data_IF_094942723224
#
_entry.id   IF_094942723224
#
_cell.length_a   1.000
_cell.length_b   1.000
_cell.length_c   1.000
_cell.angle_alpha   90.00
_cell.angle_beta   90.00
_cell.angle_gamma   90.00
#
_symmetry.space_group_name_H-M   'P 1'
#
loop_
_entity.id
_entity.type
_entity.pdbx_description
1 polymer ?
#
# COMPACT_ATOMS: atom_id res chain seq x y z
N UNK A 1 -82.77 -22.76 -14.14
CA UNK A 1 -82.16 -22.14 -13.12
C UNK A 1 -81.18 -22.45 -12.31
N UNK A 2 -79.78 -22.65 -11.91
CA UNK A 2 -78.67 -23.08 -10.98
C UNK A 2 -77.70 -24.30 -11.79
N UNK A 3 -76.86 -23.41 -12.91
CA UNK A 3 -75.42 -23.86 -12.80
C UNK A 3 -74.21 -22.90 -13.39
N UNK A 4 -74.29 -21.83 -12.53
CA UNK A 4 -73.29 -21.10 -12.68
C UNK A 4 -72.59 -20.70 -11.56
N UNK A 5 -72.35 -21.06 -10.16
CA UNK A 5 -71.84 -20.85 -9.13
C UNK A 5 -70.33 -22.21 -8.66
N UNK A 6 -70.59 -22.74 -9.37
CA UNK A 6 -69.34 -24.28 -9.08
C UNK A 6 -68.32 -23.95 -9.73
N UNK A 7 -68.00 -22.80 -10.62
CA UNK A 7 -67.13 -22.93 -11.93
C UNK A 7 -65.87 -22.23 -11.29
N UNK A 8 -66.13 -20.67 -10.12
CA UNK A 8 -65.59 -19.95 -9.88
C UNK A 8 -64.98 -20.02 -8.87
N UNK A 9 -65.26 -21.05 -8.13
CA UNK A 9 -64.51 -21.68 -6.66
C UNK A 9 -63.24 -22.35 -7.09
N UNK A 10 -62.98 -23.28 -8.02
CA UNK A 10 -61.85 -23.94 -8.08
C UNK A 10 -60.63 -22.91 -8.58
N UNK A 11 -60.56 -21.78 -9.48
CA UNK A 11 -59.63 -21.30 -10.11
C UNK A 11 -59.00 -20.34 -8.80
N UNK A 12 -59.45 -20.01 -7.83
CA UNK A 12 -59.02 -19.57 -6.63
C UNK A 12 -57.95 -20.76 -5.45
N UNK A 13 -58.46 -21.77 -5.79
CA UNK A 13 -57.43 -22.80 -4.90
C UNK A 13 -56.10 -22.91 -5.67
N UNK A 14 -56.78 -22.99 -6.54
CA UNK A 14 -55.02 -23.17 -7.60
C UNK A 14 -53.91 -22.21 -7.75
N UNK A 15 -54.95 -20.94 -7.82
CA UNK A 15 -53.89 -19.75 -7.48
C UNK A 15 -52.81 -19.75 -6.14
N UNK A 16 -53.54 -20.30 -5.04
CA UNK A 16 -53.09 -20.03 -4.15
C UNK A 16 -51.59 -21.64 -3.67
N UNK A 17 -51.83 -22.40 -4.05
CA UNK A 17 -51.14 -23.97 -3.99
C UNK A 17 -50.04 -23.48 -4.71
N UNK A 18 -49.93 -22.23 -5.85
CA UNK A 18 -48.66 -22.36 -6.41
C UNK A 18 -47.86 -20.98 -5.92
N UNK A 19 -48.03 -20.17 -4.48
CA UNK A 19 -47.52 -19.32 -4.26
C UNK A 19 -47.29 -20.14 -2.78
N UNK A 20 -47.66 -21.13 -2.35
CA UNK A 20 -47.01 -21.82 -1.38
C UNK A 20 -45.99 -22.67 -1.77
N UNK A 21 -45.75 -23.43 -3.07
CA UNK A 21 -44.47 -23.59 -3.71
C UNK A 21 -43.13 -23.25 -3.74
N UNK A 22 -43.15 -21.81 -3.81
CA UNK A 22 -42.00 -21.62 -3.86
C UNK A 22 -41.68 -20.75 -2.54
N UNK A 23 -42.06 -20.95 -1.40
CA UNK A 23 -41.63 -20.77 0.15
C UNK A 23 -41.01 -21.09 0.81
N UNK A 24 -40.74 -22.79 0.31
CA UNK A 24 -39.88 -23.83 1.27
C UNK A 24 -38.71 -24.38 0.52
N UNK A 25 -37.94 -23.51 -0.59
CA UNK A 25 -36.83 -23.88 -1.07
C UNK A 25 -35.56 -22.94 -0.07
N UNK A 26 -35.35 -23.87 0.75
CA UNK A 26 -34.52 -23.48 2.13
C UNK A 26 -33.28 -23.90 1.34
N UNK A 27 -32.83 -22.39 1.17
CA UNK A 27 -31.05 -22.39 0.97
C UNK A 27 -30.20 -22.70 1.40
N UNK A 28 -29.91 -23.83 1.24
CA UNK A 28 -29.28 -24.79 1.36
C UNK A 28 -27.06 -24.20 1.34
N UNK A 29 -26.85 -23.85 2.26
CA UNK A 29 -25.92 -22.74 2.21
C UNK A 29 -24.95 -24.25 1.29
N UNK A 30 -24.61 -23.53 -0.10
CA UNK A 30 -23.72 -24.30 -0.80
C UNK A 30 -22.30 -23.56 -0.23
N UNK A 31 -21.68 -24.48 0.50
CA UNK A 31 -20.28 -24.63 0.87
C UNK A 31 -19.85 -24.44 -0.43
N UNK A 32 -19.08 -23.22 -1.19
CA UNK A 32 -18.18 -23.09 -1.75
C UNK A 32 -17.14 -23.80 -1.56
N UNK A 33 -16.54 -25.15 -1.56
CA UNK A 33 -15.48 -25.61 -1.30
C UNK A 33 -14.72 -25.73 -2.71
N UNK A 34 -14.35 -24.52 -2.94
CA UNK A 34 -12.86 -24.01 -3.85
C UNK A 34 -11.62 -24.08 -2.98
N UNK A 35 -11.86 -24.97 -2.03
CA UNK A 35 -10.59 -25.46 -1.09
C UNK A 35 -9.62 -26.30 -1.94
N UNK A 36 -9.00 -26.04 -2.60
CA UNK A 36 -8.34 -26.73 -4.03
C UNK A 36 -7.51 -27.89 -2.65
N UNK A 37 -7.59 -29.29 -2.63
CA UNK A 37 -6.96 -30.13 -1.79
C UNK A 37 -5.29 -29.28 -1.25
N UNK A 38 -5.18 -28.72 -2.17
CA UNK A 38 -3.42 -28.37 -2.05
C UNK A 38 -3.38 -27.46 -0.80
N UNK A 39 -4.62 -26.58 -0.46
CA UNK A 39 -4.88 -25.48 0.68
C UNK A 39 -5.11 -26.50 2.07
N UNK A 40 -5.52 -28.02 1.82
CA UNK A 40 -5.41 -28.73 3.00
C UNK A 40 -4.40 -29.44 3.81
N UNK A 41 -3.59 -29.74 2.81
CA UNK A 41 -1.86 -30.25 2.79
C UNK A 41 -1.17 -29.55 2.95
N UNK A 42 -1.39 -28.19 2.29
CA UNK A 42 -0.46 -27.09 2.35
C UNK A 42 -0.31 -26.05 3.65
N UNK A 43 1.55 -26.53 4.00
CA UNK A 43 2.02 -25.47 5.40
C UNK A 43 1.48 -24.58 5.11
N UNK A 44 1.26 -23.95 6.38
CA UNK A 44 0.33 -22.66 6.22
C UNK A 44 1.18 -21.45 5.62
N UNK A 45 0.18 -21.11 4.26
CA UNK A 45 0.86 -20.12 3.04
C UNK A 45 0.68 -18.64 4.25
N UNK A 46 2.21 -19.10 5.05
CA UNK A 46 2.49 -17.42 5.37
C UNK A 46 2.70 -16.39 4.42
N UNK A 47 1.64 -15.40 3.81
CA UNK A 47 1.40 -14.62 3.09
C UNK A 47 2.81 -13.06 3.35
N UNK A 48 3.47 -13.06 3.55
CA UNK A 48 4.70 -12.02 3.99
C UNK A 48 3.97 -10.49 3.10
N UNK A 49 3.65 -9.97 4.27
CA UNK A 49 3.09 -8.63 4.44
C UNK A 49 4.27 -7.45 4.35
N UNK A 50 4.41 -7.41 3.07
CA UNK A 50 4.88 -5.65 2.94
C UNK A 50 4.73 -4.36 3.85
N UNK A 51 5.34 -4.66 5.01
CA UNK A 51 4.89 -3.27 5.47
C UNK A 51 5.72 -2.01 4.92
N UNK A 52 4.68 -1.04 4.99
CA UNK A 52 5.06 0.21 4.52
C UNK A 52 6.22 1.23 5.53
N UNK A 53 7.26 1.30 5.14
CA UNK A 53 8.34 2.49 5.84
C UNK A 53 7.60 3.62 6.34
N UNK A 54 8.53 4.14 7.10
CA UNK A 54 7.89 5.52 7.72
C UNK A 54 9.10 6.41 7.68
N UNK A 55 9.15 7.74 7.26
CA UNK A 55 10.00 9.10 7.07
C UNK A 55 10.10 9.38 8.41
N UNK A 56 10.90 9.32 9.28
CA UNK A 56 10.84 10.01 10.71
C UNK A 56 11.47 11.30 10.83
N UNK A 57 12.91 11.67 9.59
CA UNK A 57 13.32 12.97 9.65
C UNK A 57 13.78 13.11 8.54
N UNK A 58 14.02 14.77 7.88
CA UNK A 58 14.27 15.16 6.86
C UNK A 58 14.82 16.37 6.78
N UNK A 59 16.50 16.71 6.67
CA UNK A 59 16.82 18.05 6.40
C UNK A 59 17.59 18.31 5.19
N UNK A 60 17.09 18.97 4.56
CA UNK A 60 17.75 20.23 3.02
C UNK A 60 18.60 21.33 3.43
N UNK A 61 19.78 21.28 2.93
CA UNK A 61 20.42 22.58 2.96
C UNK A 61 20.73 23.02 1.20
N UNK A 62 21.29 24.11 1.28
CA UNK A 62 21.49 24.75 0.18
C UNK A 62 22.61 25.89 0.61
N UNK A 63 23.34 26.02 -0.63
CA UNK A 63 24.60 26.48 -1.07
C UNK A 63 24.02 27.75 -1.80
N UNK A 64 24.19 29.11 -1.26
CA UNK A 64 24.20 29.96 -2.18
C UNK A 64 22.91 30.56 -2.06
N UNK A 65 21.26 29.51 -1.93
CA UNK A 65 20.26 29.45 -1.59
C UNK A 65 19.27 29.70 -2.58
N UNK A 66 20.02 28.96 -3.11
CA UNK A 66 19.75 29.00 -5.08
C UNK A 66 18.86 27.29 -5.32
N UNK A 67 19.84 26.47 -4.35
CA UNK A 67 19.76 25.07 -4.95
C UNK A 67 20.01 24.16 -3.57
N UNK A 68 19.06 23.04 -3.69
CA UNK A 68 19.49 22.23 -2.92
C UNK A 68 20.67 21.06 -3.15
N UNK A 69 21.64 21.54 -2.18
CA UNK A 69 23.05 21.07 -2.10
C UNK A 69 23.23 19.69 -0.95
N UNK A 70 22.50 19.48 -0.16
CA UNK A 70 22.58 18.86 0.51
C UNK A 70 21.59 18.02 1.42
N UNK A 71 21.08 16.75 0.69
CA UNK A 71 19.85 16.23 1.57
C UNK A 71 20.01 15.04 2.12
N UNK A 72 19.34 14.90 3.58
CA UNK A 72 19.47 14.05 4.67
C UNK A 72 17.85 13.40 4.79
N UNK A 73 18.37 11.91 5.17
CA UNK A 73 16.37 11.69 5.60
C UNK A 73 16.72 10.33 6.39
N UNK A 74 16.01 9.87 7.46
CA UNK A 74 16.25 8.92 8.13
C UNK A 74 14.58 8.21 7.71
N UNK A 75 14.37 7.03 7.84
CA UNK A 75 12.86 6.07 7.49
C UNK A 75 12.90 4.69 8.81
N UNK A 76 12.40 4.17 9.54
CA UNK A 76 12.13 2.73 9.99
C UNK A 76 11.14 2.09 8.96
N UNK A 77 11.56 1.20 9.63
CA UNK A 77 10.77 -0.43 9.10
C UNK A 77 11.12 -1.25 9.90
N UNK A 78 10.29 -2.41 9.87
CA UNK A 78 10.40 -3.57 10.11
C UNK A 78 10.98 -4.94 9.27
N UNK A 79 11.41 -4.22 8.25
CA UNK A 79 12.09 -5.05 6.81
C UNK A 79 13.60 -4.76 7.40
N UNK A 80 13.90 -5.99 6.61
CA UNK A 80 15.82 -5.57 6.76
C UNK A 80 16.16 -5.09 4.90
N UNK A 81 17.42 -4.80 5.20
CA UNK A 81 17.85 -3.45 3.82
C UNK A 81 17.45 -3.94 2.70
N UNK A 82 17.59 -5.20 2.35
CA UNK A 82 17.41 -5.66 0.73
C UNK A 82 16.47 -5.56 0.83
N UNK A 83 15.55 -5.15 1.16
CA UNK A 83 13.90 -5.33 0.83
C UNK A 83 14.02 -3.64 1.09
N UNK A 84 14.53 -2.62 1.35
CA UNK A 84 14.74 -1.21 1.46
C UNK A 84 15.01 -0.22 0.13
N UNK A 85 13.71 0.23 -0.17
CA UNK A 85 13.82 1.29 -1.53
C UNK A 85 14.02 2.66 -1.37
N UNK A 86 14.41 3.52 -1.86
CA UNK A 86 14.56 4.85 -1.74
C UNK A 86 15.07 5.34 -3.30
N UNK A 87 13.91 6.40 -3.32
CA UNK A 87 13.69 7.21 -4.42
C UNK A 87 13.86 8.94 -4.24
N UNK A 88 14.68 9.99 -5.17
CA UNK A 88 14.59 11.09 -5.09
C UNK A 88 13.71 11.69 -6.81
N UNK A 89 12.55 11.81 -6.44
CA UNK A 89 12.04 12.65 -7.94
C UNK A 89 11.90 11.22 -8.83
N UNK A 90 11.59 9.98 -7.99
CA UNK A 90 11.26 9.24 -8.65
C UNK A 90 12.47 8.21 -9.23
N UNK A 91 13.80 8.81 -8.78
CA UNK A 91 15.13 8.34 -9.56
C UNK A 91 15.23 7.47 -8.10
N UNK A 92 15.76 5.94 -8.52
CA UNK A 92 16.40 4.68 -7.48
C UNK A 92 17.96 5.42 -6.56
N UNK A 93 17.82 5.82 -5.68
CA UNK A 93 19.02 5.84 -4.22
C UNK A 93 20.30 5.17 -5.09
N UNK A 94 21.47 6.04 -4.76
CA UNK A 94 22.51 5.18 -5.29
C UNK A 94 23.10 4.88 -4.07
N UNK A 95 22.90 5.59 -2.85
CA UNK A 95 23.83 5.87 -1.49
C UNK A 95 23.08 4.67 -0.35
N UNK A 96 24.15 3.39 0.31
CA UNK A 96 23.95 2.68 0.91
C UNK A 96 23.34 3.13 2.19
N UNK A 97 22.39 2.97 2.42
CA UNK A 97 21.51 3.23 4.23
C UNK A 97 23.05 2.82 5.22
N UNK A 98 23.01 3.90 6.38
CA UNK A 98 23.36 3.44 7.67
C UNK A 98 22.00 2.87 7.98
N UNK A 99 22.25 1.94 8.74
CA UNK A 99 21.54 1.24 9.48
C UNK A 99 21.81 1.02 11.59
N UNK A 100 20.84 1.22 11.64
CA UNK A 100 20.77 1.12 13.28
C UNK A 100 19.58 0.45 13.96
N UNK A 101 19.70 -0.44 15.02
CA UNK A 101 19.06 -1.69 15.27
C UNK A 101 19.31 -2.85 14.69
N UNK A 102 18.10 -3.82 15.21
CA UNK A 102 16.52 -3.47 15.80
C UNK A 102 16.54 -3.46 16.82
N UNK A 103 15.58 -2.01 17.23
CA UNK A 103 15.52 -2.16 18.19
C UNK A 103 13.52 -1.96 18.40
N UNK A 104 12.87 -2.98 19.11
CA UNK A 104 11.66 -3.73 19.39
C UNK A 104 11.50 -4.23 18.07
N UNK A 105 12.10 -4.56 17.14
CA UNK A 105 11.95 -5.33 15.94
C UNK A 105 11.73 -4.31 14.46
N UNK A 106 12.45 -2.99 15.20
CA UNK A 106 12.33 -2.14 13.84
C UNK A 106 13.50 -1.36 13.64
N UNK A 107 14.01 -1.75 11.86
CA UNK A 107 15.62 -0.68 12.04
C UNK A 107 15.77 0.69 11.46
N UNK A 108 16.41 1.53 12.08
CA UNK A 108 16.17 2.90 11.70
C UNK A 108 17.36 2.86 10.68
N UNK A 109 17.14 3.36 9.43
CA UNK A 109 17.67 3.54 8.23
C UNK A 109 18.12 5.12 7.68
N UNK A 110 19.46 5.16 7.35
CA UNK A 110 19.54 6.38 7.13
C UNK A 110 20.78 7.26 5.86
N UNK A 111 20.00 8.30 5.09
CA UNK A 111 21.17 8.39 3.89
C UNK A 111 21.29 9.66 4.06
N UNK A 112 22.56 9.95 2.93
CA UNK A 112 22.75 11.69 2.93
C UNK A 112 23.67 11.73 1.62
N UNK A 113 22.57 12.79 1.03
CA UNK A 113 23.31 13.30 -0.08
C UNK A 113 23.97 14.52 -0.54
N UNK A 114 25.11 14.78 -0.88
CA UNK A 114 25.85 15.86 -1.24
C UNK A 114 25.76 16.33 -2.97
N UNK A 115 25.90 17.71 -2.84
CA UNK A 115 25.51 18.29 -4.25
C UNK A 115 26.00 16.99 -5.80
N UNK A 116 27.06 16.76 -5.47
CA UNK A 116 27.54 15.93 -6.70
C UNK A 116 26.83 14.77 -6.88
N UNK A 117 26.28 13.52 -5.54
CA UNK A 117 25.25 12.78 -6.03
C UNK A 117 24.12 13.06 -6.13
N UNK A 118 23.71 14.42 -5.84
CA UNK A 118 22.18 14.98 -6.15
C UNK A 118 22.46 15.70 -7.42
N UNK A 119 23.78 15.91 -8.26
CA UNK A 119 23.81 16.38 -9.64
C UNK A 119 24.07 14.56 -10.73
N UNK A 120 24.50 14.07 -10.14
CA UNK A 120 24.46 12.58 -10.86
C UNK A 120 23.15 12.06 -11.01
N UNK A 121 22.30 12.42 -9.82
CA UNK A 121 21.22 11.52 -9.85
C UNK A 121 19.79 12.60 -11.12
N UNK A 122 20.55 13.11 -12.22
CA UNK A 122 19.82 13.76 -13.43
C UNK A 122 19.37 14.72 -13.30
N UNK A 123 20.07 16.10 -12.58
CA UNK A 123 19.62 17.27 -12.23
C UNK A 123 18.89 17.31 -11.52
N UNK A 124 19.20 16.83 -10.09
CA UNK A 124 18.18 17.53 -8.80
C UNK A 124 18.64 18.54 -7.87
N UNK A 125 19.52 19.47 -8.72
CA UNK A 125 19.76 20.77 -8.08
C UNK A 125 18.35 21.27 -8.16
N UNK A 126 16.95 21.17 -7.55
CA UNK A 126 15.87 21.84 -7.96
C UNK A 126 15.61 22.87 -6.92
N UNK A 127 15.18 23.13 -7.07
CA UNK A 127 14.21 23.94 -6.30
C UNK A 127 13.42 22.68 -4.87
N UNK A 128 13.01 21.84 -5.34
CA UNK A 128 12.07 21.17 -4.95
C UNK A 128 12.59 19.52 -5.01
N UNK A 129 12.61 18.71 -3.85
CA UNK A 129 13.07 17.38 -4.17
C UNK A 129 11.92 16.47 -3.33
N UNK A 130 11.48 15.40 -4.09
CA UNK A 130 10.63 14.61 -3.71
C UNK A 130 11.28 13.34 -3.25
N UNK A 131 11.04 12.66 -1.54
CA UNK A 131 11.63 11.74 -1.20
C UNK A 131 10.93 10.67 -1.17
N UNK A 132 11.23 9.30 -1.81
CA UNK A 132 9.89 8.33 -1.37
C UNK A 132 10.87 7.25 -1.08
N UNK A 133 9.98 6.10 0.03
CA UNK A 133 10.94 5.41 0.95
C UNK A 133 9.59 3.96 0.37
N UNK A 134 9.91 2.97 0.30
CA UNK A 134 9.13 1.49 -0.09
C UNK A 134 9.53 0.43 0.56
N UNK A 135 8.71 -0.47 0.79
CA UNK A 135 9.64 -2.27 0.81
C UNK A 135 9.01 -2.97 -0.58
N UNK A 136 10.34 -3.16 -0.59
CA UNK A 136 10.03 -4.61 -2.51
C UNK A 136 10.26 -5.79 -2.32
N UNK A 137 9.54 -6.71 -2.76
CA UNK A 137 10.14 -7.56 -2.85
C UNK A 137 9.75 -8.86 -4.02
N UNK A 138 10.69 -8.60 -5.05
CA UNK A 138 10.85 -8.79 -6.46
C UNK A 138 9.95 -7.87 -7.25
N UNK A 139 8.69 -8.55 -7.79
CA UNK A 139 7.54 -7.61 -8.52
C UNK A 139 6.78 -6.47 -7.21
N UNK A 140 7.00 -7.20 -6.09
CA UNK A 140 6.01 -6.40 -5.03
C UNK A 140 6.35 -5.43 -4.26
N UNK A 141 6.23 -4.56 -3.94
CA UNK A 141 6.07 -2.86 -3.28
C UNK A 141 4.90 -2.64 -2.16
N UNK A 142 5.36 -2.47 -1.13
CA UNK A 142 4.65 -1.67 0.10
C UNK A 142 4.22 -0.83 -0.90
N UNK A 143 2.96 -0.21 0.05
CA UNK A 143 2.84 1.93 -0.10
C UNK A 143 4.08 2.70 0.17
N UNK A 144 4.12 3.70 -0.19
CA UNK A 144 5.20 4.32 -0.16
C UNK A 144 4.81 5.41 0.81
N UNK A 145 5.87 6.34 1.47
CA UNK A 145 5.60 6.90 2.35
C UNK A 145 6.53 8.04 1.65
N UNK A 146 5.99 9.19 1.13
CA UNK A 146 6.57 10.24 0.68
C UNK A 146 6.66 11.56 1.41
N UNK A 147 7.77 11.94 1.29
CA UNK A 147 8.40 13.55 1.87
C UNK A 147 8.93 14.44 1.00
N UNK A 148 8.69 15.63 0.91
CA UNK A 148 9.46 16.68 0.55
C UNK A 148 10.23 17.61 0.75
N UNK A 149 11.53 17.89 0.14
CA UNK A 149 12.27 18.98 0.47
C UNK A 149 12.26 20.32 -0.78
N UNK A 150 11.71 21.39 -0.04
CA UNK A 150 11.47 22.66 -0.74
C UNK A 150 12.27 23.79 -0.31
N UNK A 151 12.90 24.86 -1.53
CA UNK A 151 13.56 25.84 -0.72
C UNK A 151 12.30 26.62 -0.76
N UNK A 152 12.25 27.73 0.15
CA UNK A 152 11.79 28.37 1.13
C UNK A 152 12.54 30.02 0.68
N UNK A 153 12.21 31.06 0.74
CA UNK A 153 12.66 32.45 0.72
C UNK A 153 14.32 32.48 1.65
N UNK A 154 13.68 32.04 3.28
CA UNK A 154 14.96 31.83 3.90
C UNK A 154 15.58 31.26 4.49
N UNK A 155 15.63 30.05 3.50
CA UNK A 155 16.13 28.38 3.60
C UNK A 155 15.95 27.54 2.88
N UNK A 156 15.44 26.25 3.52
CA UNK A 156 15.04 25.01 3.29
C UNK A 156 14.38 24.67 4.33
N UNK A 157 12.70 23.98 3.30
CA UNK A 157 12.02 23.24 4.57
C UNK A 157 11.82 21.78 4.09
N UNK A 158 11.87 20.74 4.68
CA UNK A 158 11.53 19.30 4.71
C UNK A 158 10.38 18.40 5.44
N UNK A 159 9.90 18.24 5.29
CA UNK A 159 8.63 17.56 5.98
C UNK A 159 7.49 16.63 4.75
N UNK A 160 6.43 15.74 5.45
CA UNK A 160 5.64 15.41 4.78
C UNK A 160 5.17 16.39 3.87
N UNK A 161 4.43 15.35 2.60
CA UNK A 161 3.96 16.19 1.32
C UNK A 161 2.26 16.20 1.77
#
# INVERSE_FOLDING_TARGET
>A
MKRRKDLRTGIAALGILSLIAVGSVSATPTEAAWTEPEYAAGTAITAVSLEKPTIRTCQAGSVLGLLITRLSFSWTSTMPIERQQHYLNGTLGTVLPTITGPVNGVYTYSVSYNQGLLTLLLSLLTAEVQIEVRTGAGSWSSSTDHWEARKVLLGTACGPA
#
